data_IF_359421619288
#
_entry.id   IF_359421619288
#
_cell.length_a   1.000
_cell.length_b   1.000
_cell.length_c   1.000
_cell.angle_alpha   90.00
_cell.angle_beta   90.00
_cell.angle_gamma   90.00
#
_symmetry.space_group_name_H-M   'P 1'
#
loop_
_entity.id
_entity.type
_entity.pdbx_description
1 polymer ?
#
# COMPACT_ATOMS: atom_id res chain seq x y z
N UNK A 1 -59.68 -18.15 14.45
CA UNK A 1 -59.55 -16.93 15.71
C UNK A 1 -60.95 -15.88 14.91
N UNK A 2 -61.37 -14.80 15.85
CA UNK A 2 -61.92 -14.08 15.54
C UNK A 2 -61.10 -12.71 14.99
N UNK A 3 -61.02 -12.48 12.97
CA UNK A 3 -60.41 -11.13 12.73
C UNK A 3 -60.29 -10.16 13.48
N UNK A 4 -61.13 -9.77 13.96
CA UNK A 4 -60.90 -8.63 14.90
C UNK A 4 -60.24 -8.09 16.13
N UNK A 5 -60.12 -9.80 16.69
CA UNK A 5 -59.21 -9.97 18.18
C UNK A 5 -57.46 -10.07 17.57
N UNK A 6 -57.24 -10.30 16.27
CA UNK A 6 -55.66 -10.15 15.51
C UNK A 6 -55.32 -9.24 15.01
N UNK A 7 -56.57 -7.89 14.69
CA UNK A 7 -56.27 -6.47 14.47
C UNK A 7 -56.27 -5.64 15.55
N UNK A 8 -56.37 -6.20 16.99
CA UNK A 8 -56.29 -5.35 18.28
C UNK A 8 -55.23 -5.37 18.16
N UNK A 9 -54.29 -7.13 18.32
CA UNK A 9 -53.06 -7.40 18.32
C UNK A 9 -52.40 -6.77 18.06
N UNK A 10 -52.66 -6.56 16.58
CA UNK A 10 -51.26 -6.04 15.55
C UNK A 10 -51.20 -4.59 15.72
N UNK A 11 -52.43 -4.36 16.42
CA UNK A 11 -52.32 -2.45 16.43
C UNK A 11 -51.63 -2.09 17.88
N UNK A 12 -51.40 -3.35 18.46
CA UNK A 12 -50.76 -2.70 20.31
C UNK A 12 -49.43 -2.66 20.03
N UNK A 13 -48.99 -1.50 20.58
CA UNK A 13 -47.42 -0.95 20.56
C UNK A 13 -46.67 -2.31 20.93
N UNK A 14 -47.02 -2.61 22.19
CA UNK A 14 -45.97 -4.06 22.70
C UNK A 14 -45.82 -5.19 22.13
N UNK A 15 -46.55 -5.66 20.68
CA UNK A 15 -46.52 -6.46 19.75
C UNK A 15 -45.69 -6.13 18.88
N UNK A 16 -46.14 -4.87 18.69
CA UNK A 16 -45.14 -4.44 17.53
C UNK A 16 -43.78 -4.77 17.77
N UNK A 17 -43.61 -3.40 19.08
CA UNK A 17 -42.16 -3.40 19.43
C UNK A 17 -42.02 -4.58 19.46
N UNK A 18 -42.23 -5.52 20.44
CA UNK A 18 -41.72 -6.85 20.52
C UNK A 18 -41.02 -7.89 19.03
N UNK A 19 -42.38 -7.61 18.31
CA UNK A 19 -42.02 -8.55 16.99
C UNK A 19 -41.17 -7.71 15.73
N UNK A 20 -40.48 -6.29 16.31
CA UNK A 20 -39.80 -5.64 15.62
C UNK A 20 -38.65 -5.95 16.10
N UNK A 21 -38.44 -5.84 17.40
CA UNK A 21 -36.92 -6.18 17.96
C UNK A 21 -36.68 -6.80 18.40
N UNK A 22 -37.38 -7.94 17.80
CA UNK A 22 -36.55 -9.66 17.69
C UNK A 22 -36.07 -9.96 16.15
N UNK A 23 -36.83 -9.44 15.39
CA UNK A 23 -36.19 -9.15 13.76
C UNK A 23 -34.86 -8.40 14.24
N UNK A 24 -34.67 -6.98 14.23
CA UNK A 24 -33.69 -6.35 14.14
C UNK A 24 -32.80 -6.93 15.79
N UNK A 25 -32.86 -7.48 16.88
CA UNK A 25 -31.83 -8.07 17.40
C UNK A 25 -31.36 -9.30 16.31
N UNK A 26 -32.08 -10.56 16.00
CA UNK A 26 -31.51 -11.18 14.87
C UNK A 26 -30.49 -10.65 14.10
N UNK A 27 -31.09 -9.68 13.16
CA UNK A 27 -29.92 -9.03 12.43
C UNK A 27 -28.83 -8.64 12.69
N UNK A 28 -28.96 -7.75 14.20
CA UNK A 28 -27.79 -7.87 14.63
C UNK A 28 -26.70 -8.75 15.07
N UNK A 29 -27.51 -9.72 15.63
CA UNK A 29 -26.69 -11.00 15.99
C UNK A 29 -25.99 -11.70 14.68
N UNK A 30 -26.70 -11.63 13.36
CA UNK A 30 -26.25 -12.45 12.76
C UNK A 30 -25.13 -11.41 11.69
N UNK A 31 -25.05 -10.48 12.06
CA UNK A 31 -24.10 -9.64 11.88
C UNK A 31 -22.55 -9.58 12.57
N UNK A 32 -22.48 -10.01 13.85
CA UNK A 32 -21.49 -9.71 14.72
C UNK A 32 -21.06 -11.44 14.68
N UNK A 33 -22.03 -12.56 15.02
CA UNK A 33 -21.52 -13.85 13.97
C UNK A 33 -21.19 -14.21 13.27
N UNK A 34 -21.75 -13.72 11.48
CA UNK A 34 -21.20 -13.36 10.66
C UNK A 34 -19.53 -12.87 10.61
N UNK A 35 -19.27 -12.01 11.18
CA UNK A 35 -17.84 -11.26 10.83
C UNK A 35 -17.22 -11.93 11.99
N UNK A 36 -17.62 -12.95 12.82
CA UNK A 36 -16.70 -14.23 13.61
C UNK A 36 -16.34 -15.64 12.71
N UNK A 37 -17.53 -15.90 12.17
CA UNK A 37 -17.67 -17.10 11.31
C UNK A 37 -17.07 -17.16 10.03
N UNK A 38 -16.17 -16.03 9.87
CA UNK A 38 -15.39 -15.52 8.34
C UNK A 38 -13.85 -15.57 9.14
N UNK A 39 -13.46 -15.58 10.24
CA UNK A 39 -12.91 -15.76 10.96
C UNK A 39 -12.23 -17.01 10.88
N UNK A 40 -12.44 -17.96 10.63
CA UNK A 40 -11.86 -19.35 10.79
C UNK A 40 -11.84 -20.27 9.34
N UNK A 41 -11.79 -19.18 8.44
CA UNK A 41 -11.83 -19.33 6.97
C UNK A 41 -10.27 -18.89 6.53
N UNK A 42 -9.30 -19.11 7.62
CA UNK A 42 -7.64 -18.84 7.23
C UNK A 42 -7.75 -20.35 6.24
N UNK A 43 -8.14 -20.36 5.30
CA UNK A 43 -7.53 -21.41 4.09
C UNK A 43 -5.98 -22.46 5.04
N UNK A 44 -5.56 -23.28 5.38
CA UNK A 44 -4.67 -23.36 5.67
C UNK A 44 -3.47 -23.14 4.26
N UNK A 45 -3.13 -21.84 4.52
CA UNK A 45 -1.49 -21.49 4.11
C UNK A 45 -1.17 -22.23 5.14
N UNK A 46 -1.15 -23.77 4.76
CA UNK A 46 0.34 -24.33 4.79
C UNK A 46 1.32 -23.48 4.18
N UNK A 47 2.30 -23.14 5.48
CA UNK A 47 3.23 -22.26 4.96
C UNK A 47 4.35 -22.95 3.84
N UNK A 48 3.88 -22.68 2.62
CA UNK A 48 4.73 -23.26 1.19
C UNK A 48 6.39 -22.92 1.95
N UNK A 49 7.02 -23.32 1.84
CA UNK A 49 8.39 -22.70 1.88
C UNK A 49 8.74 -21.90 0.79
N UNK A 50 8.59 -20.76 1.01
CA UNK A 50 8.66 -19.93 -0.26
C UNK A 50 10.01 -19.55 -0.41
N UNK A 51 10.63 -20.32 -1.82
CA UNK A 51 12.08 -20.43 -2.29
C UNK A 51 12.27 -19.13 -2.94
N UNK A 52 13.25 -17.88 -2.56
CA UNK A 52 12.67 -16.69 -3.46
C UNK A 52 14.25 -17.38 -4.50
N UNK A 53 13.16 -16.77 -5.86
CA UNK A 53 13.89 -17.29 -7.30
C UNK A 53 14.89 -15.91 -7.68
N UNK A 54 14.82 -15.02 -7.31
CA UNK A 54 15.57 -14.06 -7.22
C UNK A 54 15.88 -12.95 -6.10
N UNK A 55 16.92 -12.24 -6.26
CA UNK A 55 17.21 -11.33 -4.79
C UNK A 55 17.53 -10.45 -5.66
N UNK A 56 17.16 -8.98 -5.54
CA UNK A 56 18.02 -7.90 -5.81
C UNK A 56 17.91 -6.91 -4.61
N UNK A 57 19.99 -6.99 -4.64
CA UNK A 57 20.55 -6.21 -3.58
C UNK A 57 20.95 -5.04 -4.03
N UNK A 58 20.18 -3.99 -3.54
CA UNK A 58 20.89 -2.59 -3.61
C UNK A 58 22.13 -2.30 -2.32
N UNK A 59 22.98 -2.48 -3.02
CA UNK A 59 24.11 -1.92 -1.80
C UNK A 59 24.15 -0.57 -2.06
N UNK A 60 23.85 0.31 -1.28
CA UNK A 60 23.76 1.85 -1.34
C UNK A 60 25.09 2.10 -0.16
N UNK A 61 26.52 1.59 -0.97
CA UNK A 61 27.55 1.91 -0.17
C UNK A 61 27.77 3.09 0.63
N UNK A 62 27.43 3.71 1.76
CA UNK A 62 27.62 5.02 2.55
C UNK A 62 26.58 5.73 2.24
N UNK A 63 25.17 5.57 1.86
CA UNK A 63 23.77 6.23 2.03
C UNK A 63 24.25 7.14 0.73
N UNK A 64 22.97 7.77 0.44
CA UNK A 64 23.18 8.75 -0.78
C UNK A 64 23.81 9.47 -0.54
N UNK A 65 24.99 10.37 -1.11
CA UNK A 65 25.80 11.31 -1.04
C UNK A 65 24.78 12.48 -0.74
N UNK A 66 25.38 13.37 0.75
CA UNK A 66 24.55 14.79 0.74
C UNK A 66 23.40 15.05 -0.42
N UNK A 67 24.63 15.34 -1.34
CA UNK A 67 24.18 16.37 -2.78
C UNK A 67 23.46 15.32 -3.63
N UNK A 68 23.20 14.26 -3.63
CA UNK A 68 22.03 13.39 -4.08
C UNK A 68 20.82 13.21 -3.42
N UNK A 69 20.94 13.88 -2.62
CA UNK A 69 19.16 13.94 -1.83
C UNK A 69 18.28 15.01 -2.69
N UNK A 70 17.11 15.02 -2.71
CA UNK A 70 16.04 15.58 -2.79
C UNK A 70 15.68 16.76 -3.34
N UNK A 71 17.22 17.50 -2.79
CA UNK A 71 17.47 19.23 -3.48
C UNK A 71 17.61 19.70 -4.37
N UNK A 72 16.80 20.56 -4.66
CA UNK A 72 16.25 21.14 -5.92
C UNK A 72 17.24 22.03 -6.51
N UNK A 73 18.09 21.84 -7.75
CA UNK A 73 19.17 22.07 -8.14
C UNK A 73 19.23 22.64 -9.47
N UNK A 74 18.21 23.49 -9.48
CA UNK A 74 17.98 24.11 -11.07
C UNK A 74 19.23 24.51 -11.97
N UNK A 75 20.68 24.81 -11.76
CA UNK A 75 21.43 24.49 -12.58
C UNK A 75 22.31 23.87 -13.17
N UNK A 76 21.62 22.23 -12.90
CA UNK A 76 21.67 21.29 -13.07
C UNK A 76 21.37 20.97 -14.47
N UNK A 77 20.45 21.66 -14.58
CA UNK A 77 19.83 21.79 -15.80
C UNK A 77 20.48 22.58 -16.94
N UNK A 78 20.74 23.85 -16.26
CA UNK A 78 21.89 25.40 -17.59
C UNK A 78 22.96 23.71 -17.57
N UNK A 79 23.74 23.07 -16.74
CA UNK A 79 24.79 22.55 -16.93
C UNK A 79 24.57 21.38 -17.68
N UNK A 80 23.43 21.01 -17.98
CA UNK A 80 23.31 19.31 -18.59
C UNK A 80 24.22 19.25 -19.96
N UNK A 81 24.68 18.24 -20.13
CA UNK A 81 25.90 18.42 -21.83
C UNK A 81 26.93 19.18 -22.08
N UNK A 82 27.42 19.95 -20.83
CA UNK A 82 28.59 20.84 -21.05
C UNK A 82 29.85 19.82 -20.85
N UNK A 83 30.34 20.42 -21.31
CA UNK A 83 31.82 19.92 -21.57
C UNK A 83 32.56 19.94 -19.76
N UNK A 84 32.82 19.26 -19.52
CA UNK A 84 33.74 19.43 -18.41
C UNK A 84 34.74 20.50 -18.20
N UNK A 85 34.81 21.39 -17.55
CA UNK A 85 36.46 22.39 -17.77
C UNK A 85 37.06 22.02 -17.51
N UNK A 86 37.86 22.32 -17.76
CA UNK A 86 39.75 21.91 -18.05
C UNK A 86 40.32 22.09 -17.03
N UNK A 87 39.90 23.55 -16.07
CA UNK A 87 39.87 23.86 -15.00
C UNK A 87 39.83 22.99 -13.50
N UNK A 88 39.33 22.32 -13.86
CA UNK A 88 38.16 21.02 -13.11
C UNK A 88 39.00 19.70 -13.27
N UNK A 89 39.08 19.67 -14.95
CA UNK A 89 39.99 18.30 -15.29
C UNK A 89 41.23 18.04 -14.65
N UNK A 90 41.81 19.27 -14.98
CA UNK A 90 43.68 19.47 -14.54
C UNK A 90 44.30 18.43 -14.77
N UNK A 91 44.44 17.92 -16.64
CA UNK A 91 44.81 16.86 -17.21
C UNK A 91 44.57 15.57 -16.13
N UNK A 92 43.80 15.16 -15.57
CA UNK A 92 43.36 14.00 -14.52
C UNK A 92 42.77 13.12 -15.85
N UNK A 93 42.87 11.98 -15.71
CA UNK A 93 42.34 10.73 -16.97
C UNK A 93 41.13 10.72 -15.45
N UNK A 94 40.02 10.46 -16.29
CA UNK A 94 38.82 10.62 -15.48
C UNK A 94 38.62 8.79 -15.17
N UNK A 95 38.41 8.41 -15.83
CA UNK A 95 38.89 6.62 -15.68
C UNK A 95 38.91 6.03 -17.36
N UNK A 96 39.18 4.60 -17.10
CA UNK A 96 39.60 3.72 -18.18
C UNK A 96 38.32 3.79 -19.31
N UNK A 97 37.27 3.98 -19.16
CA UNK A 97 36.10 3.10 -19.28
C UNK A 97 35.71 4.47 -20.44
N UNK A 98 36.62 5.36 -20.29
CA UNK A 98 35.69 6.65 -20.89
C UNK A 98 36.91 6.99 -21.79
N UNK A 99 37.74 6.21 -22.00
CA UNK A 99 39.45 6.81 -23.10
C UNK A 99 38.80 6.52 -24.79
N UNK A 100 37.83 6.32 -24.74
CA UNK A 100 37.10 6.37 -26.69
C UNK A 100 36.17 7.57 -26.32
N UNK A 101 35.61 8.16 -25.49
CA UNK A 101 34.81 9.08 -25.85
C UNK A 101 35.42 10.79 -26.13
N UNK A 102 34.58 11.24 -27.12
CA UNK A 102 35.02 12.45 -27.82
C UNK A 102 35.18 13.54 -26.91
N UNK A 103 33.87 13.64 -26.19
CA UNK A 103 33.52 14.74 -25.14
C UNK A 103 32.91 14.23 -24.08
N UNK A 104 33.34 14.77 -23.15
CA UNK A 104 32.81 14.73 -21.68
C UNK A 104 31.74 15.34 -21.04
N UNK A 105 30.73 15.73 -21.73
CA UNK A 105 29.03 16.47 -21.67
C UNK A 105 28.13 15.44 -19.79
#
# INVERSE_FOLDING_TARGET
MSPTAETILQLSRRDFLGRSATGLGAAALASLLGREAGAGQTSALSHAVAKAKRVIWLFQSGAPSQMDLFDYKPRLTEFHKQELPDSIRMGQRLTGMTSGQKNFP
#
